data_IF_380013577125
#
_entry.id   IF_380013577125
#
_cell.length_a   1.000
_cell.length_b   1.000
_cell.length_c   1.000
_cell.angle_alpha   90.00
_cell.angle_beta   90.00
_cell.angle_gamma   90.00
#
_symmetry.space_group_name_H-M   'P 1'
#
loop_
_entity.id
_entity.type
_entity.pdbx_description
1 polymer ?
#
# COMPACT_ATOMS: atom_id res chain seq x y z
N UNK A 1 12.46 -9.02 8.10
CA UNK A 1 11.82 -7.79 7.82
C UNK A 1 10.12 -8.77 7.63
N UNK A 2 9.14 -7.78 8.23
CA UNK A 2 7.79 -8.52 8.13
C UNK A 2 7.27 -7.75 6.45
N UNK A 3 6.00 -8.66 5.93
CA UNK A 3 5.54 -8.45 4.79
C UNK A 3 4.29 -7.70 5.30
N UNK A 4 3.94 -6.23 4.66
CA UNK A 4 2.68 -5.90 4.58
C UNK A 4 1.67 -5.51 3.57
N UNK A 5 0.84 -5.53 3.62
CA UNK A 5 -0.06 -4.83 2.26
C UNK A 5 -0.63 -3.28 2.59
N UNK A 6 0.17 -2.19 1.62
CA UNK A 6 -0.34 -1.20 1.66
C UNK A 6 -1.47 -0.56 0.96
N UNK A 7 -2.26 -0.27 1.07
CA UNK A 7 -3.60 0.80 0.54
C UNK A 7 -3.50 2.29 0.76
N UNK A 8 -3.39 3.20 -0.62
CA UNK A 8 -3.22 4.08 -0.78
C UNK A 8 -4.42 4.99 -1.53
N UNK A 9 -5.43 4.69 -0.88
CA UNK A 9 -7.13 5.08 -1.64
C UNK A 9 -6.97 7.39 -1.37
N UNK A 10 -7.20 7.29 -2.71
CA UNK A 10 -7.08 8.63 -3.10
C UNK A 10 -8.36 9.30 -3.91
N UNK A 11 -8.86 9.68 -3.69
CA UNK A 11 -10.42 10.57 -4.78
C UNK A 11 -9.31 10.68 -6.29
N UNK A 12 -10.56 10.59 -7.44
CA UNK A 12 -10.52 11.21 -8.93
C UNK A 12 -10.04 11.83 -8.83
N UNK A 13 -10.07 13.04 -8.02
CA UNK A 13 -9.29 14.37 -8.14
C UNK A 13 -7.98 14.63 -7.96
N UNK A 14 -7.69 13.23 -7.15
CA UNK A 14 -6.33 13.08 -6.65
C UNK A 14 -5.44 12.41 -7.30
N UNK A 15 -6.15 11.53 -8.62
CA UNK A 15 -5.37 10.36 -9.06
C UNK A 15 -4.12 10.91 -9.97
N UNK A 16 -4.19 12.03 -10.36
CA UNK A 16 -2.88 12.58 -11.47
C UNK A 16 -1.78 12.73 -9.96
N UNK A 17 -2.35 13.28 -9.37
CA UNK A 17 -1.38 14.08 -8.34
C UNK A 17 -0.97 13.01 -7.55
N UNK A 18 -1.43 11.95 -7.14
CA UNK A 18 -1.03 10.86 -6.43
C UNK A 18 0.39 9.82 -7.20
N UNK A 19 -0.41 9.30 -8.87
CA UNK A 19 0.80 9.10 -9.70
C UNK A 19 1.80 10.13 -10.16
N UNK A 20 1.89 11.44 -9.96
CA UNK A 20 2.74 12.62 -10.45
C UNK A 20 4.09 12.23 -9.27
N UNK A 21 3.31 12.60 -7.99
CA UNK A 21 4.16 12.46 -6.87
C UNK A 21 4.96 10.99 -6.27
N UNK A 22 4.49 10.08 -6.70
CA UNK A 22 4.75 9.02 -6.54
C UNK A 22 5.83 8.57 -7.61
N UNK A 23 5.25 8.97 -9.07
CA UNK A 23 6.51 8.96 -10.35
C UNK A 23 7.94 9.96 -9.73
N UNK A 24 7.78 11.09 -8.59
CA UNK A 24 8.80 12.06 -8.26
C UNK A 24 9.48 11.57 -7.62
N UNK A 25 9.52 10.79 -6.44
CA UNK A 25 10.16 9.79 -6.48
C UNK A 25 11.12 8.92 -6.94
N UNK A 26 10.47 8.34 -8.11
CA UNK A 26 11.48 7.93 -9.20
C UNK A 26 10.36 6.47 -9.41
N UNK A 27 10.74 6.24 -11.09
CA UNK A 27 10.11 4.94 -11.85
C UNK A 27 10.41 3.69 -10.87
N UNK A 28 11.02 2.96 -10.04
CA UNK A 28 11.74 2.20 -9.29
C UNK A 28 10.40 2.04 -7.82
N UNK A 29 9.97 3.65 -7.82
CA UNK A 29 8.88 3.70 -6.68
C UNK A 29 7.35 3.45 -6.92
N UNK A 30 7.10 4.12 -8.34
CA UNK A 30 5.96 3.63 -9.06
C UNK A 30 6.13 2.18 -8.88
N UNK A 31 6.50 1.34 -9.70
CA UNK A 31 6.28 -0.14 -10.13
C UNK A 31 6.40 -0.84 -8.90
N UNK A 32 6.52 -0.06 -7.63
CA UNK A 32 6.00 -1.30 -6.48
C UNK A 32 4.66 -1.14 -6.40
N UNK A 33 4.15 -0.38 -6.90
CA UNK A 33 2.92 -0.14 -6.75
C UNK A 33 1.65 -0.62 -7.80
N UNK A 34 0.90 -1.62 -7.22
CA UNK A 34 -0.22 -1.79 -8.36
C UNK A 34 -1.84 -0.97 -8.14
N UNK A 35 -2.61 -0.92 -9.18
CA UNK A 35 -3.41 0.66 -9.18
C UNK A 35 -4.97 -0.36 -9.47
N UNK A 36 -5.39 -0.14 -8.66
CA UNK A 36 -7.03 0.29 -9.07
C UNK A 36 -7.95 1.32 -9.97
N UNK A 37 -7.14 2.38 -10.64
CA UNK A 37 -7.64 3.55 -11.06
C UNK A 37 -8.61 3.38 -12.08
N UNK A 38 -7.58 2.67 -13.34
CA UNK A 38 -8.48 1.84 -14.24
C UNK A 38 -9.77 1.35 -14.20
N UNK A 39 -10.02 0.63 -12.91
CA UNK A 39 -11.23 0.17 -12.96
C UNK A 39 -12.30 0.68 -12.30
N UNK A 40 -11.99 2.05 -11.99
CA UNK A 40 -12.32 3.28 -11.15
C UNK A 40 -12.29 2.99 -9.24
N UNK A 41 -11.36 1.88 -8.85
CA UNK A 41 -11.11 1.80 -7.83
C UNK A 41 -9.89 3.18 -7.32
N UNK A 42 -10.03 4.29 -7.10
CA UNK A 42 -8.99 5.02 -6.64
C UNK A 42 -8.20 4.49 -5.91
N UNK A 43 -7.41 3.63 -5.48
CA UNK A 43 -6.46 3.51 -4.34
C UNK A 43 -5.27 2.59 -5.34
N UNK A 44 -4.21 3.16 -4.52
CA UNK A 44 -2.91 2.49 -4.90
C UNK A 44 -2.67 1.35 -4.15
N UNK A 45 -2.09 -0.40 -4.44
CA UNK A 45 -2.10 -1.24 -3.45
C UNK A 45 -0.34 -1.18 -3.72
N UNK A 46 0.21 -2.11 -2.63
CA UNK A 46 1.67 -1.87 -2.33
C UNK A 46 2.17 -3.80 -1.58
N UNK A 47 2.16 -4.39 -1.96
CA UNK A 47 3.22 -6.00 -1.29
C UNK A 47 4.61 -5.10 -0.92
N UNK A 48 4.75 -5.01 0.32
CA UNK A 48 6.30 -4.60 0.77
C UNK A 48 6.78 -5.37 1.84
N UNK A 49 7.98 -5.86 1.84
CA UNK A 49 8.69 -6.42 2.76
C UNK A 49 9.56 -4.90 3.62
N UNK A 50 8.98 -5.05 4.80
CA UNK A 50 10.05 -3.50 5.56
C UNK A 50 10.10 -3.78 7.01
N UNK A 51 11.10 -3.57 7.42
CA UNK A 51 11.65 -3.16 9.23
C UNK A 51 10.04 -2.96 10.28
N UNK A 52 9.62 -2.35 9.51
CA UNK A 52 8.32 -1.80 10.36
C UNK A 52 7.07 -1.06 9.21
N UNK A 53 5.93 -0.41 10.16
CA UNK A 53 5.16 0.45 9.03
C UNK A 53 5.70 1.50 8.73
N UNK A 54 6.48 2.66 9.75
CA UNK A 54 7.34 3.58 9.12
C UNK A 54 7.86 3.68 7.82
N UNK A 55 8.68 2.53 8.11
CA UNK A 55 9.45 2.35 6.31
C UNK A 55 8.52 2.51 5.13
N UNK A 56 7.32 1.58 5.77
CA UNK A 56 6.53 1.71 4.66
C UNK A 56 5.46 2.93 4.02
N UNK A 57 5.26 3.94 5.51
CA UNK A 57 4.99 5.29 5.58
C UNK A 57 5.99 5.95 4.35
N UNK A 58 6.99 5.75 4.44
CA UNK A 58 7.69 6.94 3.45
C UNK A 58 7.72 6.56 1.79
N UNK A 59 6.93 5.51 1.80
CA UNK A 59 6.36 5.69 0.16
C UNK A 59 5.10 6.25 0.09
N UNK A 60 4.54 6.38 0.91
CA UNK A 60 3.07 7.37 0.68
C UNK A 60 2.95 8.64 0.48
N UNK A 61 2.74 9.77 -0.72
CA UNK A 61 2.39 10.86 -0.89
C UNK A 61 2.66 11.87 0.48
N UNK A 62 3.06 13.11 0.98
CA UNK A 62 2.59 13.10 2.65
C UNK A 62 0.55 13.55 2.33
N UNK A 63 0.50 14.07 1.07
CA UNK A 63 -1.22 14.38 1.52
C UNK A 63 -1.78 12.73 1.52
N UNK A 64 -1.65 11.56 1.01
CA UNK A 64 -2.47 10.61 1.61
C UNK A 64 -2.34 9.99 2.42
N UNK A 65 -1.29 10.18 3.43
CA UNK A 65 -0.86 9.52 4.39
C UNK A 65 -1.93 9.25 5.31
N UNK A 66 -2.72 10.32 5.63
CA UNK A 66 -3.54 10.23 6.38
C UNK A 66 -4.96 9.26 5.67
N UNK A 67 -4.61 9.11 4.75
CA UNK A 67 -5.96 7.90 4.19
C UNK A 67 -5.54 6.85 4.04
N UNK A 68 -3.98 6.22 4.03
CA UNK A 68 -3.85 5.28 3.49
C UNK A 68 -3.77 4.37 4.72
N UNK A 69 -3.82 2.92 4.49
CA UNK A 69 -3.73 1.68 5.20
C UNK A 69 -2.46 0.81 5.23
N UNK A 70 -1.71 0.32 6.23
CA UNK A 70 -0.94 -0.25 6.43
C UNK A 70 -1.59 -1.52 7.56
N UNK A 71 -1.40 -3.04 6.68
CA UNK A 71 -1.73 -4.17 7.59
C UNK A 71 -0.32 -5.04 7.22
N UNK A 72 0.15 -5.42 8.33
CA UNK A 72 0.93 -6.18 8.96
C UNK A 72 0.44 -7.76 8.37
N UNK A 73 0.89 -8.30 7.69
CA UNK A 73 0.38 -9.49 6.89
C UNK A 73 1.08 -10.47 7.35
N UNK A 74 0.26 -11.59 7.74
CA UNK A 74 0.33 -13.08 8.37
C UNK A 74 0.44 -14.50 7.37
N UNK A 75 0.91 -15.33 7.23
CA UNK A 75 -0.10 -16.69 7.18
C UNK A 75 -0.63 -17.42 8.71
N UNK A 76 -1.38 -18.14 8.46
CA UNK A 76 -2.05 -19.30 9.72
C UNK A 76 -1.65 -20.27 9.07
N UNK A 77 -1.40 -21.34 10.12
CA UNK A 77 -0.65 -23.12 9.96
C UNK A 77 -2.39 -23.52 9.65
N UNK A 78 -2.31 -25.01 9.35
CA UNK A 78 -4.09 -25.36 9.57
C UNK A 78 -4.40 -26.06 10.54
N UNK A 79 -3.40 -25.84 11.51
CA UNK A 79 -3.33 -26.33 13.05
C UNK A 79 -3.83 -24.82 14.11
N UNK A 80 -3.34 -24.10 13.60
CA UNK A 80 -3.86 -22.01 14.13
C UNK A 80 -5.42 -22.15 13.89
N UNK A 81 -5.92 -22.45 12.64
CA UNK A 81 -7.11 -22.34 12.14
C UNK A 81 -8.27 -23.23 13.25
N UNK A 82 -7.57 -24.47 12.78
CA UNK A 82 -8.77 -25.36 14.29
C UNK A 82 -8.92 -24.86 15.39
N UNK A 83 -7.65 -24.14 15.75
CA UNK A 83 -7.76 -23.79 17.16
C UNK A 83 -8.39 -22.73 17.99
N UNK A 84 -8.92 -22.09 16.39
CA UNK A 84 -10.01 -20.82 16.32
C UNK A 84 -11.37 -21.00 16.06
N UNK A 85 -11.65 -21.57 16.23
CA UNK A 85 -13.43 -22.49 15.90
C UNK A 85 -13.87 -23.19 17.67
#
# INVERSE_FOLDING_TARGET
MSRYLLESPHSKEECLKALDEILAEGPSVLNKFDWGCMDGDHTGYALIDAKGEPEVMNLIPGFLRNKARIHKLGKFTPEQVRSFH
#
